data_IF_610490540049
#
_entry.id   IF_610490540049
#
_cell.length_a   1.000
_cell.length_b   1.000
_cell.length_c   1.000
_cell.angle_alpha   90.00
_cell.angle_beta   90.00
_cell.angle_gamma   90.00
#
_symmetry.space_group_name_H-M   'P 1'
#
loop_
_entity.id
_entity.type
_entity.pdbx_description
1 polymer ?
#
# COMPACT_ATOMS: atom_id res chain seq x y z
N UNK A 1 25.22 -30.65 25.56
CA UNK A 1 25.66 -29.57 24.39
C UNK A 1 24.81 -29.99 23.34
N UNK A 2 23.70 -29.56 22.97
CA UNK A 2 23.54 -29.94 21.54
C UNK A 2 23.40 -28.21 20.92
N UNK A 3 24.78 -28.10 19.82
CA UNK A 3 24.60 -27.12 18.92
C UNK A 3 23.46 -26.46 18.38
N UNK A 4 22.95 -25.55 18.92
CA UNK A 4 21.45 -24.78 17.69
C UNK A 4 22.36 -24.52 16.67
N UNK A 5 21.59 -24.75 15.54
CA UNK A 5 21.49 -24.49 14.01
C UNK A 5 21.68 -23.30 13.94
N UNK A 6 22.61 -22.56 13.27
CA UNK A 6 22.88 -21.32 12.55
C UNK A 6 21.77 -20.34 12.00
N UNK A 7 21.16 -19.34 12.98
CA UNK A 7 20.53 -18.96 11.63
C UNK A 7 20.47 -18.39 10.96
N UNK A 8 19.60 -19.07 9.38
CA UNK A 8 19.96 -18.60 8.45
C UNK A 8 19.54 -17.55 8.14
N UNK A 9 20.80 -16.70 7.90
CA UNK A 9 20.85 -15.24 7.33
C UNK A 9 19.82 -14.78 6.15
N UNK A 10 18.26 -13.62 6.86
CA UNK A 10 17.41 -13.52 5.97
C UNK A 10 18.22 -12.82 4.87
N UNK A 11 18.14 -13.16 3.79
CA UNK A 11 18.85 -12.32 2.62
C UNK A 11 17.87 -11.10 2.35
N UNK A 12 18.19 -9.92 2.58
CA UNK A 12 17.39 -8.74 2.53
C UNK A 12 16.95 -8.87 0.42
N UNK A 13 15.65 -8.42 0.35
CA UNK A 13 15.36 -8.30 -0.52
C UNK A 13 16.35 -7.30 -1.74
N UNK A 14 16.84 -8.00 -2.54
CA UNK A 14 17.36 -6.78 -3.38
C UNK A 14 16.41 -6.16 -4.48
N UNK A 15 15.43 -4.78 -3.93
CA UNK A 15 14.63 -4.32 -4.13
C UNK A 15 15.58 -3.61 -5.99
N UNK A 16 15.35 -4.36 -6.74
CA UNK A 16 15.42 -3.72 -8.39
C UNK A 16 14.18 -2.89 -8.69
N UNK A 17 14.39 -1.63 -9.13
CA UNK A 17 13.39 -0.64 -8.75
C UNK A 17 12.91 -0.98 -10.35
N UNK A 18 12.99 -1.54 -11.62
CA UNK A 18 12.13 -1.68 -12.49
C UNK A 18 11.85 -2.92 -12.83
N UNK A 19 12.04 -3.87 -11.90
CA UNK A 19 11.30 -4.83 -11.47
C UNK A 19 11.40 -5.60 -10.27
N UNK A 20 10.38 -5.51 -9.40
CA UNK A 20 10.43 -5.80 -8.39
C UNK A 20 10.44 -7.66 -8.07
N UNK A 21 11.29 -7.82 -7.04
CA UNK A 21 11.07 -9.58 -7.22
C UNK A 21 10.09 -9.86 -5.69
N UNK A 22 8.99 -10.19 -5.95
CA UNK A 22 8.39 -11.11 -4.95
C UNK A 22 8.83 -12.12 -4.78
N UNK A 23 9.31 -12.95 -3.79
CA UNK A 23 9.10 -14.43 -3.89
C UNK A 23 8.00 -15.36 -3.45
N UNK A 24 8.00 -16.89 -3.76
CA UNK A 24 6.67 -17.61 -3.23
C UNK A 24 6.27 -16.88 -1.94
N UNK A 25 7.15 -16.80 -0.78
CA UNK A 25 6.87 -16.90 0.06
C UNK A 25 5.92 -15.27 0.70
N UNK A 26 6.92 -14.56 0.29
CA UNK A 26 6.67 -13.41 0.18
C UNK A 26 5.22 -12.99 -0.53
N UNK A 27 4.58 -13.46 -1.29
CA UNK A 27 3.91 -13.41 -1.92
C UNK A 27 2.03 -14.43 -1.20
N UNK A 28 2.64 -15.28 -0.56
CA UNK A 28 1.78 -16.01 0.54
C UNK A 28 0.99 -14.90 1.79
N UNK A 29 2.02 -14.38 2.01
CA UNK A 29 1.85 -13.25 2.54
C UNK A 29 1.84 -11.33 2.59
N UNK A 30 0.98 -11.28 1.42
CA UNK A 30 0.89 -10.13 1.25
C UNK A 30 1.16 -8.91 1.86
N UNK A 31 0.25 -8.60 2.67
CA UNK A 31 -0.08 -7.56 3.48
C UNK A 31 1.28 -7.26 4.50
N UNK A 32 1.83 -8.31 5.19
CA UNK A 32 3.43 -8.34 6.03
C UNK A 32 4.18 -7.85 5.02
N UNK A 33 4.08 -8.39 3.57
CA UNK A 33 5.56 -8.11 2.87
C UNK A 33 4.98 -6.33 2.64
N UNK A 34 3.99 -6.20 1.96
CA UNK A 34 4.07 -4.55 1.53
C UNK A 34 3.76 -3.46 3.20
N UNK A 35 3.58 -3.60 4.03
CA UNK A 35 3.30 -2.93 5.18
C UNK A 35 4.45 -2.44 5.82
N UNK A 36 5.51 -3.07 5.82
CA UNK A 36 6.72 -2.10 6.35
C UNK A 36 7.80 -0.94 5.08
N UNK A 37 7.64 -1.49 3.75
CA UNK A 37 7.59 -0.39 2.72
C UNK A 37 6.53 0.44 2.78
N UNK A 38 5.14 0.40 2.69
CA UNK A 38 4.51 1.25 2.43
C UNK A 38 4.58 1.96 3.95
N UNK A 39 4.75 1.61 5.36
CA UNK A 39 5.13 2.69 6.25
C UNK A 39 6.27 3.36 6.17
N UNK A 40 7.31 2.89 5.62
CA UNK A 40 8.43 3.77 5.38
C UNK A 40 7.90 4.99 3.86
N UNK A 41 7.64 4.47 3.36
CA UNK A 41 7.30 5.56 2.24
C UNK A 41 6.18 6.43 3.26
N UNK A 42 5.17 6.25 3.39
CA UNK A 42 4.09 7.12 4.26
C UNK A 42 5.01 7.82 5.42
N UNK A 43 5.37 7.32 6.17
CA UNK A 43 6.31 8.38 7.38
C UNK A 43 7.95 9.16 6.66
N UNK A 44 7.95 9.14 5.41
CA UNK A 44 9.11 9.67 4.67
C UNK A 44 8.58 10.73 4.26
N UNK A 45 7.22 10.74 3.07
CA UNK A 45 6.18 11.63 2.71
C UNK A 45 5.54 13.16 3.73
N UNK A 46 5.47 12.25 4.39
CA UNK A 46 4.82 13.02 5.79
C UNK A 46 5.70 14.08 6.37
N UNK A 47 7.33 13.78 6.08
CA UNK A 47 7.91 14.87 6.22
C UNK A 47 8.48 16.25 5.13
N UNK A 48 8.09 15.63 4.20
CA UNK A 48 8.24 16.70 2.69
C UNK A 48 6.90 17.80 3.16
N UNK A 49 7.20 18.97 2.48
CA UNK A 49 6.45 20.03 1.87
C UNK A 49 5.21 19.50 1.22
N UNK A 50 4.49 19.62 1.65
CA UNK A 50 3.23 18.88 0.36
C UNK A 50 2.53 20.20 -0.53
N UNK A 51 2.73 20.17 -1.79
CA UNK A 51 2.63 21.34 -2.35
C UNK A 51 0.96 20.53 -3.10
N UNK A 52 0.96 19.03 -3.59
CA UNK A 52 -0.45 18.73 -4.04
C UNK A 52 -1.34 17.98 -2.75
N UNK A 53 -2.10 19.17 -2.87
CA UNK A 53 -4.11 18.63 -2.07
C UNK A 53 -4.92 17.83 -2.90
N UNK A 54 -5.59 17.02 -2.00
CA UNK A 54 -6.55 16.47 -3.07
C UNK A 54 -7.42 17.59 -2.46
N UNK A 55 -8.11 17.46 -3.20
CA UNK A 55 -9.70 18.71 -3.48
C UNK A 55 -10.39 18.62 -2.85
N UNK A 56 -10.67 17.47 -1.77
CA UNK A 56 -11.47 17.01 -0.57
C UNK A 56 -11.24 18.22 0.45
N UNK A 57 -9.36 18.28 0.53
CA UNK A 57 -9.09 18.76 1.68
C UNK A 57 -8.73 20.49 1.68
N UNK A 58 -9.08 21.46 3.02
CA UNK A 58 -8.85 22.40 2.95
C UNK A 58 -7.22 22.89 3.23
N UNK A 59 -6.60 21.86 3.83
CA UNK A 59 -5.57 22.34 3.97
C UNK A 59 -4.22 21.11 3.86
N UNK A 60 -2.54 21.78 4.04
CA UNK A 60 -1.70 20.47 3.97
C UNK A 60 -2.20 19.48 5.28
N UNK A 61 -2.53 20.47 6.28
CA UNK A 61 -2.42 19.59 7.56
C UNK A 61 -3.46 18.28 7.85
N UNK A 62 -4.66 18.97 7.41
CA UNK A 62 -5.92 17.86 7.12
C UNK A 62 -5.43 17.30 6.26
N UNK A 63 -4.72 16.88 5.33
CA UNK A 63 -4.16 16.19 4.11
C UNK A 63 -3.40 15.54 5.12
N UNK A 64 -2.34 15.69 5.56
CA UNK A 64 -1.20 15.05 6.33
C UNK A 64 -1.96 14.20 8.09
N UNK A 65 -3.40 14.76 8.25
CA UNK A 65 -3.94 14.21 9.06
C UNK A 65 -4.01 12.57 8.37
N UNK A 66 -4.48 12.90 7.27
CA UNK A 66 -5.64 11.52 6.76
C UNK A 66 -4.39 10.33 6.65
N UNK A 67 -2.93 10.88 5.76
CA UNK A 67 -1.73 9.99 5.68
C UNK A 67 -1.25 9.84 6.56
N UNK A 68 -1.50 10.52 8.20
CA UNK A 68 -0.86 9.75 9.16
C UNK A 68 -2.19 8.23 9.98
N UNK A 69 -3.44 8.72 9.76
CA UNK A 69 -4.12 7.93 9.89
C UNK A 69 -4.16 6.52 8.91
N UNK A 70 -4.17 7.06 7.45
CA UNK A 70 -3.43 5.60 6.71
C UNK A 70 -2.03 4.87 7.31
N UNK A 71 -1.19 5.64 7.59
CA UNK A 71 0.41 5.05 8.35
C UNK A 71 0.00 4.51 9.53
N UNK A 72 -0.83 4.60 10.48
CA UNK A 72 -1.40 3.87 11.52
C UNK A 72 -1.37 2.72 11.74
N UNK A 73 -2.64 2.65 10.26
CA UNK A 73 -3.50 1.56 9.84
C UNK A 73 -2.19 0.19 9.69
N UNK A 74 -1.44 0.75 8.47
CA UNK A 74 -0.54 0.23 8.42
C UNK A 74 0.54 -0.66 8.87
N UNK A 75 0.88 0.05 10.77
CA UNK A 75 2.04 0.11 11.54
C UNK A 75 1.30 -0.71 12.43
N UNK A 76 -0.08 -0.80 12.51
CA UNK A 76 -0.71 -2.45 12.97
C UNK A 76 -0.55 -3.72 12.71
N UNK A 77 -0.54 -3.79 11.19
CA UNK A 77 0.06 -4.53 10.34
C UNK A 77 1.57 -5.36 10.71
N UNK A 78 2.31 -3.98 10.49
CA UNK A 78 3.79 -4.08 10.23
C UNK A 78 4.65 -4.31 11.62
N UNK A 79 3.59 -4.06 13.18
CA UNK A 79 4.35 -3.95 14.37
C UNK A 79 3.15 -5.10 15.17
N UNK A 80 2.92 -6.61 14.19
CA UNK A 80 1.97 -7.35 15.19
C UNK A 80 1.00 -6.70 15.90
N UNK A 81 0.16 -5.74 15.64
CA UNK A 81 -1.07 -4.90 16.31
C UNK A 81 -0.83 -4.23 17.44
N UNK A 82 0.42 -3.40 17.79
CA UNK A 82 0.46 -2.74 19.19
C UNK A 82 -0.43 -2.20 19.94
N UNK A 83 -1.18 -1.76 19.18
CA UNK A 83 -2.34 -1.31 20.15
C UNK A 83 -4.08 -1.87 19.62
N UNK A 84 -4.05 -3.15 19.41
CA UNK A 84 -4.97 -4.33 19.71
C UNK A 84 -4.86 -4.72 21.20
N UNK A 85 -6.23 -4.00 21.38
CA UNK A 85 -7.11 -4.06 22.69
C UNK A 85 -6.99 -5.66 23.08
N UNK A 86 -7.34 -6.92 22.24
CA UNK A 86 -7.08 -8.53 22.51
C UNK A 86 -5.85 -8.49 22.78
N UNK A 87 -4.70 -8.24 22.21
CA UNK A 87 -3.49 -8.64 22.10
C UNK A 87 -2.93 -8.07 24.02
N UNK A 88 -3.15 -7.03 24.27
CA UNK A 88 -2.87 -6.36 25.35
C UNK A 88 -3.70 -6.96 26.65
N UNK A 89 -5.10 -7.27 26.37
CA UNK A 89 -5.75 -7.75 26.95
C UNK A 89 -5.19 -9.66 27.35
N UNK A 90 -4.39 -10.05 26.65
CA UNK A 90 -4.24 -11.65 26.30
C UNK A 90 -3.01 -11.97 26.81
N UNK A 91 -2.17 -10.68 26.61
CA UNK A 91 -0.36 -10.64 27.51
C UNK A 91 -1.01 -10.04 28.50
N UNK A 92 -1.62 -9.48 29.01
CA UNK A 92 -2.21 -9.06 30.47
C UNK A 92 -2.52 -10.45 31.74
N UNK A 93 -3.68 -11.11 30.88
CA UNK A 93 -4.07 -11.90 31.45
C UNK A 93 -3.05 -13.71 31.52
N UNK A 94 -2.49 -13.85 30.64
CA UNK A 94 -0.75 -14.70 30.13
C UNK A 94 -0.35 -14.41 31.15
N UNK A 95 0.16 -13.04 31.49
CA UNK A 95 1.28 -12.90 32.92
C UNK A 95 0.74 -13.03 33.97
N UNK A 96 -0.59 -12.88 34.28
CA UNK A 96 -0.89 -13.17 35.40
C UNK A 96 -1.26 -14.81 36.11
N UNK A 97 -1.26 -15.72 34.70
CA UNK A 97 -1.57 -16.98 34.78
C UNK A 97 0.14 -17.42 35.18
N UNK A 98 1.08 -16.93 34.11
CA UNK A 98 2.42 -17.56 34.16
C UNK A 98 2.79 -17.03 35.49
N UNK A 99 3.19 -15.81 36.52
CA UNK A 99 2.86 -15.47 37.40
C UNK A 99 2.62 -16.32 39.21
N UNK A 100 1.39 -16.86 38.84
CA UNK A 100 0.46 -18.12 39.06
C UNK A 100 0.75 -19.51 39.24
N UNK A 101 1.91 -19.71 38.36
CA UNK A 101 2.30 -20.85 38.03
C UNK A 101 1.15 -21.83 36.57
N UNK A 102 0.58 -21.11 36.58
CA UNK A 102 -1.06 -21.83 35.51
C UNK A 102 -0.38 -21.89 34.36
N UNK A 103 -0.20 -22.75 33.44
CA UNK A 103 -0.28 -22.88 32.03
C UNK A 103 -1.38 -22.39 31.17
N UNK A 104 -1.45 -21.39 30.46
CA UNK A 104 -2.29 -20.29 29.40
C UNK A 104 -2.77 -21.82 28.76
N UNK A 105 -2.69 -22.72 28.54
CA UNK A 105 -3.06 -23.36 27.64
C UNK A 105 -2.91 -24.58 28.00
N UNK A 106 -3.91 -25.78 28.16
CA UNK A 106 -4.15 -27.49 28.44
C UNK A 106 -4.23 -28.08 27.10
N UNK A 107 -3.89 -29.48 27.18
CA UNK A 107 -3.78 -29.77 26.25
C UNK A 107 -4.70 -31.22 27.04
N UNK A 108 -5.84 -32.05 26.33
CA UNK A 108 -6.37 -33.10 26.73
C UNK A 108 -7.23 -33.70 25.63
N UNK A 109 -7.80 -34.79 25.95
CA UNK A 109 -8.27 -35.80 24.66
C UNK A 109 -9.51 -34.80 24.49
N UNK A 110 -9.92 -34.90 22.96
CA UNK A 110 -11.34 -34.73 22.82
C UNK A 110 -11.92 -35.94 23.22
N UNK A 111 -13.08 -35.10 24.18
CA UNK A 111 -14.53 -36.64 24.46
C UNK A 111 -15.21 -36.98 23.81
N UNK A 112 -15.08 -35.98 22.63
CA UNK A 112 -15.91 -36.54 21.39
C UNK A 112 -15.24 -37.47 20.31
N UNK A 113 -13.88 -37.20 20.02
CA UNK A 113 -13.27 -37.71 18.64
C UNK A 113 -12.09 -38.33 19.57
N UNK A 114 -11.87 -39.45 20.01
CA UNK A 114 -10.68 -40.48 20.77
C UNK A 114 -9.60 -40.75 19.97
N UNK A 115 -8.35 -40.06 20.48
CA UNK A 115 -7.41 -39.96 19.85
C UNK A 115 -6.71 -38.59 19.22
N UNK A 116 -7.95 -37.42 19.31
CA UNK A 116 -7.87 -36.12 18.94
C UNK A 116 -7.09 -35.18 20.29
N UNK A 117 -6.45 -34.24 20.08
CA UNK A 117 -6.36 -33.78 21.96
C UNK A 117 -6.59 -32.09 20.76
N UNK A 118 -7.74 -31.67 22.46
CA UNK A 118 -8.32 -30.37 21.81
C UNK A 118 -7.20 -29.84 22.81
N UNK A 119 -7.67 -28.70 22.31
CA UNK A 119 -6.28 -27.06 23.57
C UNK A 119 -7.93 -26.32 24.39
N UNK A 120 -7.38 -26.25 25.56
CA UNK A 120 -8.54 -25.51 26.52
C UNK A 120 -7.28 -24.43 26.72
N UNK A 121 -8.37 -23.25 26.71
CA UNK A 121 -7.53 -21.92 27.43
C UNK A 121 -7.92 -21.90 28.80
N UNK A 122 -7.38 -21.40 29.86
CA UNK A 122 -7.07 -21.37 30.95
C UNK A 122 -7.53 -19.74 31.70
N UNK A 123 -7.38 -18.72 30.00
CA UNK A 123 -7.86 -17.56 29.80
C UNK A 123 -9.15 -17.77 30.93
N UNK A 124 -9.34 -16.27 31.17
CA UNK A 124 -10.74 -15.70 31.89
C UNK A 124 -11.79 -15.39 30.49
N UNK A 125 -12.76 -15.21 30.69
CA UNK A 125 -13.52 -15.02 29.65
C UNK A 125 -13.44 -13.68 29.02
N UNK A 126 -13.43 -13.42 27.92
CA UNK A 126 -13.38 -12.29 27.86
C UNK A 126 -14.20 -10.85 27.93
N UNK A 127 -13.70 -9.70 28.93
CA UNK A 127 -14.61 -8.96 28.77
C UNK A 127 -15.41 -8.21 27.89
N UNK A 128 -16.49 -7.87 27.84
CA UNK A 128 -17.41 -7.07 26.65
C UNK A 128 -16.73 -5.80 26.57
N UNK A 129 -16.24 -5.11 27.09
CA UNK A 129 -15.40 -3.95 27.34
C UNK A 129 -14.13 -4.18 26.46
N UNK A 130 -13.70 -5.15 26.10
CA UNK A 130 -12.53 -5.29 25.43
C UNK A 130 -12.78 -6.18 23.66
N UNK A 131 -14.33 -6.65 24.04
CA UNK A 131 -15.15 -7.01 22.59
C UNK A 131 -15.20 -5.64 21.82
N UNK A 132 -16.07 -4.97 22.37
CA UNK A 132 -16.30 -3.73 21.90
C UNK A 132 -14.74 -2.51 21.47
N UNK A 133 -13.82 -2.67 22.26
CA UNK A 133 -12.99 -1.81 22.35
C UNK A 133 -12.09 -2.76 20.82
N UNK A 134 -12.27 -3.59 20.30
CA UNK A 134 -11.82 -4.78 19.29
C UNK A 134 -12.74 -3.99 17.68
N UNK A 135 -13.65 -4.14 18.40
CA UNK A 135 -14.93 -3.52 17.01
C UNK A 135 -14.11 -2.81 16.39
N UNK A 136 -14.09 -1.23 17.54
CA UNK A 136 -13.63 -0.02 17.31
C UNK A 136 -12.34 0.06 16.56
N UNK A 137 -11.34 -0.92 17.27
CA UNK A 137 -10.29 -0.70 16.55
C UNK A 137 -10.00 -1.10 15.10
N UNK A 138 -10.95 -2.26 14.94
CA UNK A 138 -11.06 -3.06 13.05
C UNK A 138 -11.43 -1.75 12.79
N UNK A 139 -12.68 -1.00 13.13
CA UNK A 139 -13.04 -0.02 12.19
C UNK A 139 -12.16 0.58 12.03
N UNK A 140 -11.46 1.69 12.69
CA UNK A 140 -10.20 2.24 12.16
C UNK A 140 -9.50 1.62 11.97
N UNK A 141 -8.80 0.75 11.86
CA UNK A 141 -7.91 0.09 10.97
C UNK A 141 -8.35 0.31 9.19
N UNK A 142 -9.29 -0.81 9.10
CA UNK A 142 -10.23 -0.67 7.91
C UNK A 142 -10.68 0.51 7.44
N UNK A 143 -10.77 2.13 8.45
CA UNK A 143 -10.81 2.78 7.72
C UNK A 143 -9.56 3.98 7.24
N UNK A 144 -7.99 3.28 7.54
CA UNK A 144 -6.93 3.74 6.85
C UNK A 144 -6.10 3.30 6.07
N UNK A 145 -6.67 1.99 5.70
CA UNK A 145 -6.50 1.23 4.34
C UNK A 145 -7.38 1.61 3.33
N UNK A 146 -9.05 1.93 3.60
CA UNK A 146 -9.73 2.57 2.51
C UNK A 146 -9.44 4.11 2.11
N UNK A 147 -8.83 4.82 3.38
CA UNK A 147 -8.30 6.11 3.02
C UNK A 147 -7.15 6.18 2.28
N UNK A 148 -6.32 5.11 2.13
CA UNK A 148 -4.58 4.93 1.62
C UNK A 148 -5.61 4.07 0.07
N UNK A 149 -6.20 3.56 -0.29
CA UNK A 149 -6.95 3.25 -1.46
C UNK A 149 -7.58 4.06 -2.45
N UNK A 150 -8.63 5.41 -1.61
CA UNK A 150 -9.17 6.02 -1.98
C UNK A 150 -8.10 7.45 -2.79
N UNK A 151 -7.31 7.14 -1.68
CA UNK A 151 -6.44 8.59 -2.14
C UNK A 151 -4.86 7.97 -2.85
N UNK A 152 -5.19 6.58 -3.22
CA UNK A 152 -3.60 6.19 -3.75
C UNK A 152 -2.79 6.94 -5.15
N UNK A 153 -3.68 7.54 -5.83
CA UNK A 153 -3.21 8.49 -6.87
C UNK A 153 -2.81 9.88 -6.51
N UNK A 154 -3.48 10.18 -5.49
CA UNK A 154 -3.19 11.40 -5.22
C UNK A 154 -1.59 11.51 -4.10
N UNK A 155 -1.08 10.25 -4.18
CA UNK A 155 0.35 9.96 -2.83
C UNK A 155 1.16 10.73 -3.73
N UNK A 156 1.66 11.70 -4.33
CA UNK A 156 2.85 12.41 -4.48
C UNK A 156 3.25 14.25 -4.46
N UNK A 157 4.23 14.55 -4.61
CA UNK A 157 4.25 15.82 -4.32
C UNK A 157 5.46 16.50 -4.94
N UNK A 158 5.47 17.70 -5.60
CA UNK A 158 6.54 18.56 -6.48
C UNK A 158 7.37 18.34 -5.78
N UNK A 159 8.56 18.12 -5.88
CA UNK A 159 10.19 17.99 -4.95
C UNK A 159 10.68 19.64 -5.31
N UNK A 160 11.01 20.75 -4.80
CA UNK A 160 11.28 21.99 -5.60
C UNK A 160 13.19 21.15 -5.46
N UNK A 161 13.89 21.41 -6.45
CA UNK A 161 15.15 20.54 -5.95
C UNK A 161 16.15 22.02 -5.25
N UNK A 162 16.02 21.18 -3.63
CA UNK A 162 16.92 22.09 -2.85
C UNK A 162 18.22 21.88 -3.79
N UNK A 163 19.01 23.37 -4.01
CA UNK A 163 19.89 23.67 -4.32
C UNK A 163 21.19 22.78 -3.87
N UNK A 164 21.87 21.76 -4.37
CA UNK A 164 22.68 20.49 -3.76
C UNK A 164 23.73 21.80 -3.12
N UNK A 165 23.58 21.54 -1.31
CA UNK A 165 24.30 22.48 -0.84
C UNK A 165 25.90 21.97 -0.76
N UNK A 166 26.44 22.49 -1.63
CA UNK A 166 27.97 22.69 -1.85
C UNK A 166 28.75 22.41 -0.78
N UNK A 167 29.22 21.12 -1.02
CA UNK A 167 29.81 20.13 0.40
C UNK A 167 31.45 20.81 0.41
N UNK A 168 31.49 20.99 1.42
CA UNK A 168 32.92 21.89 1.85
C UNK A 168 33.65 20.28 1.59
N UNK A 169 35.18 20.92 0.76
CA UNK A 169 35.98 19.83 0.08
C UNK A 169 36.27 19.29 1.51
N UNK A 170 36.47 17.45 1.58
CA UNK A 170 36.70 17.13 2.86
C UNK A 170 35.74 17.10 4.11
N UNK A 171 34.40 17.28 3.76
CA UNK A 171 33.35 16.49 4.84
C UNK A 171 33.29 15.61 4.86
N UNK A 172 33.65 14.52 5.31
CA UNK A 172 33.08 12.82 5.42
C UNK A 172 31.74 12.63 5.52
N UNK A 173 30.58 12.21 4.83
CA UNK A 173 29.61 11.87 4.58
C UNK A 173 28.82 11.01 6.24
N UNK A 174 28.15 12.57 6.78
CA UNK A 174 27.88 12.14 8.25
C UNK A 174 26.94 10.59 8.20
N UNK A 175 27.13 10.03 9.45
CA UNK A 175 26.55 7.98 9.21
C UNK A 175 25.69 8.70 9.85
N UNK A 176 24.43 9.03 8.63
CA UNK A 176 23.27 8.69 9.23
C UNK A 176 22.58 7.12 8.73
N UNK A 177 23.87 6.28 8.96
CA UNK A 177 23.44 5.06 8.87
C UNK A 177 22.79 4.01 10.40
N UNK A 178 22.78 4.61 11.23
CA UNK A 178 22.97 4.22 12.79
C UNK A 178 21.17 3.78 13.00
N UNK A 179 20.12 4.88 12.66
CA UNK A 179 19.17 4.64 13.03
C UNK A 179 18.16 3.67 12.34
N UNK A 180 18.85 3.71 10.69
CA UNK A 180 17.52 2.87 9.93
C UNK A 180 18.18 1.16 10.33
N UNK A 181 19.32 0.79 11.16
CA UNK A 181 19.57 -0.34 11.35
C UNK A 181 18.75 -1.11 12.41
N UNK A 182 17.89 -0.22 13.30
CA UNK A 182 17.23 -0.66 14.55
C UNK A 182 15.95 -0.99 14.03
N UNK A 183 14.94 -0.59 13.46
CA UNK A 183 13.86 -0.77 12.85
C UNK A 183 13.50 -1.89 11.78
N UNK A 184 14.59 -2.71 10.81
CA UNK A 184 14.21 -3.45 10.09
C UNK A 184 13.63 -2.97 8.67
N UNK A 185 12.93 -1.60 9.00
CA UNK A 185 12.75 -0.81 6.96
C UNK A 185 13.27 -0.93 6.08
N UNK A 186 12.59 -0.55 5.01
CA UNK A 186 13.30 -0.25 3.93
C UNK A 186 13.74 1.44 4.08
N UNK A 187 15.00 1.83 2.94
CA UNK A 187 15.09 3.36 3.38
C UNK A 187 14.64 4.40 2.12
N UNK A 188 13.62 4.57 2.32
CA UNK A 188 13.18 5.26 0.96
C UNK A 188 13.62 6.75 0.92
N UNK A 189 14.39 6.85 -0.14
CA UNK A 189 14.47 8.71 -0.21
C UNK A 189 13.77 9.88 -0.56
N UNK A 190 13.78 10.83 -0.52
CA UNK A 190 12.93 12.21 -0.41
C UNK A 190 12.02 11.84 -1.72
N UNK A 191 12.98 11.47 -2.94
CA UNK A 191 12.55 11.81 -4.88
C UNK A 191 11.74 10.42 -4.47
N UNK A 192 11.60 9.26 -4.14
CA UNK A 192 11.00 7.70 -3.64
C UNK A 192 9.72 8.18 -3.22
N UNK A 193 10.04 9.33 -2.49
CA UNK A 193 8.75 9.60 -1.42
C UNK A 193 8.09 10.91 -1.67
N UNK A 194 8.30 11.33 -3.09
CA UNK A 194 7.57 12.51 -3.14
C UNK A 194 6.85 11.77 -4.42
N UNK A 195 7.40 10.84 -4.86
CA UNK A 195 5.77 10.00 -5.73
C UNK A 195 5.61 8.67 -5.17
N UNK A 196 4.81 8.10 -4.65
CA UNK A 196 4.82 7.04 -3.74
C UNK A 196 4.02 6.27 -5.34
N UNK A 197 3.31 6.41 -5.54
CA UNK A 197 2.49 6.06 -6.55
C UNK A 197 3.65 5.03 -7.45
N UNK A 198 4.42 6.07 -7.96
CA UNK A 198 5.37 5.78 -8.85
C UNK A 198 6.43 4.36 -8.07
N UNK A 199 6.60 4.53 -7.01
CA UNK A 199 7.14 3.57 -5.70
C UNK A 199 6.39 2.00 -5.61
N UNK A 200 4.92 1.98 -5.52
CA UNK A 200 4.33 1.26 -4.84
C UNK A 200 3.94 0.30 -5.60
N UNK A 201 3.27 1.41 -7.27
CA UNK A 201 2.49 0.57 -8.09
C UNK A 201 2.85 -0.76 -8.49
N UNK A 202 4.66 -0.93 -9.02
CA UNK A 202 5.27 -1.66 -9.42
C UNK A 202 5.25 -3.07 -8.20
N UNK A 203 5.44 -2.93 -7.37
CA UNK A 203 5.56 -3.88 -6.03
C UNK A 203 4.52 -4.29 -5.91
N UNK A 204 3.06 -3.60 -6.06
CA UNK A 204 2.01 -3.75 -5.72
C UNK A 204 1.61 -4.89 -7.03
N UNK A 205 1.48 -4.56 -8.78
CA UNK A 205 1.51 -5.38 -9.25
C UNK A 205 2.22 -6.77 -9.57
N UNK A 206 3.95 -6.70 -8.65
CA UNK A 206 4.20 -8.02 -8.80
C UNK A 206 3.72 -8.78 -7.91
N UNK A 207 3.81 -8.05 -6.64
CA UNK A 207 2.64 -9.24 -5.61
C UNK A 207 1.73 -10.10 -5.87
N UNK A 208 0.73 -9.00 -6.36
CA UNK A 208 -0.60 -9.54 -6.80
C UNK A 208 -0.26 -10.59 -8.26
N UNK A 209 0.03 -10.15 -8.80
CA UNK A 209 0.34 -11.25 -10.11
C UNK A 209 1.16 -12.57 -9.31
N UNK A 210 2.12 -12.56 -8.84
CA UNK A 210 2.47 -13.98 -7.64
C UNK A 210 1.82 -14.43 -7.06
N UNK A 211 0.59 -13.94 -6.40
CA UNK A 211 -0.40 -14.46 -5.40
C UNK A 211 -1.05 -14.92 -5.91
N UNK A 212 -1.38 -14.58 -7.01
CA UNK A 212 -2.59 -15.45 -8.14
C UNK A 212 -2.12 -16.42 -9.25
N UNK A 213 -0.23 -16.35 -9.05
CA UNK A 213 0.31 -17.74 -9.84
C UNK A 213 0.28 -18.91 -8.37
N UNK A 214 0.00 -18.61 -7.06
CA UNK A 214 -0.18 -19.56 -6.07
C UNK A 214 -1.39 -20.48 -6.63
N UNK A 215 -1.11 -21.55 -6.04
CA UNK A 215 -2.10 -22.15 -5.61
C UNK A 215 -3.01 -22.38 -4.41
N UNK A 216 -4.22 -21.44 -4.65
CA UNK A 216 -4.94 -20.93 -3.21
C UNK A 216 -5.66 -21.45 -2.77
N UNK A 217 -5.27 -22.22 -1.24
CA UNK A 217 -6.12 -23.34 -0.52
C UNK A 217 -6.77 -22.39 0.49
N UNK A 218 -6.81 -21.37 1.23
CA UNK A 218 -7.54 -20.05 1.60
C UNK A 218 -8.30 -19.79 1.25
N UNK A 219 -9.21 -19.53 1.44
CA UNK A 219 -10.48 -18.70 0.73
C UNK A 219 -11.08 -18.14 1.62
N UNK A 220 -11.42 -16.56 1.70
CA UNK A 220 -11.66 -15.65 2.83
C UNK A 220 -13.12 -15.69 2.66
N UNK A 221 -13.46 -15.27 1.36
CA UNK A 221 -15.10 -15.59 0.96
C UNK A 221 -15.77 -16.60 0.74
N UNK A 222 -16.59 -17.32 1.77
CA UNK A 222 -16.90 -18.34 2.47
C UNK A 222 -18.42 -18.34 0.81
N UNK A 223 -18.68 -17.52 0.13
CA UNK A 223 -19.56 -17.03 -0.58
C UNK A 223 -19.32 -17.48 -1.87
N UNK A 224 -17.74 -16.78 -2.67
CA UNK A 224 -17.96 -16.72 -3.98
C UNK A 224 -16.59 -17.54 -4.10
N UNK A 225 -15.89 -18.51 -3.24
CA UNK A 225 -14.93 -19.58 -3.36
C UNK A 225 -13.16 -18.86 -4.00
N UNK A 226 -12.31 -19.67 -3.92
CA UNK A 226 -11.18 -19.51 -4.62
C UNK A 226 -11.36 -18.67 -5.97
N UNK A 227 -12.78 -19.31 -6.83
CA UNK A 227 -12.35 -18.63 -7.95
C UNK A 227 -13.07 -16.90 -8.17
N UNK A 228 -14.21 -16.62 -7.21
CA UNK A 228 -14.42 -15.28 -6.89
C UNK A 228 -13.54 -14.40 -6.05
N UNK A 229 -12.75 -15.16 -5.32
CA UNK A 229 -12.07 -14.00 -4.83
C UNK A 229 -10.70 -13.69 -5.86
N UNK A 230 -9.83 -14.81 -6.82
CA UNK A 230 -9.07 -14.95 -8.02
C UNK A 230 -9.43 -13.34 -8.85
N UNK A 231 -11.08 -13.53 -9.01
CA UNK A 231 -11.47 -12.43 -9.64
C UNK A 231 -11.16 -11.15 -8.99
N UNK A 232 -11.38 -11.01 -7.94
CA UNK A 232 -11.19 -10.00 -7.17
C UNK A 232 -9.90 -9.50 -7.08
N UNK A 233 -9.08 -10.29 -6.85
CA UNK A 233 -7.04 -9.86 -6.88
C UNK A 233 -6.82 -9.87 -8.62
N UNK A 234 -7.89 -10.25 -9.73
CA UNK A 234 -7.47 -9.84 -10.90
C UNK A 234 -7.71 -8.69 -11.01
N UNK A 235 -9.40 -8.00 -10.48
CA UNK A 235 -9.43 -6.54 -10.75
C UNK A 235 -8.33 -5.87 -9.81
N UNK A 236 -7.92 -6.19 -8.90
CA UNK A 236 -7.07 -5.26 -8.28
C UNK A 236 -5.72 -4.98 -8.99
N UNK A 237 -5.29 -6.23 -9.49
CA UNK A 237 -3.74 -5.94 -10.53
C UNK A 237 -4.38 -5.23 -11.78
N UNK A 238 -5.29 -5.36 -12.34
CA UNK A 238 -5.53 -4.53 -13.53
C UNK A 238 -5.60 -3.07 -13.13
N UNK A 239 -6.03 -2.95 -11.96
CA UNK A 239 -6.25 -1.25 -11.61
C UNK A 239 -4.86 -0.89 -11.76
N UNK A 240 -4.11 -1.44 -10.64
CA UNK A 240 -2.82 -1.11 -10.91
C UNK A 240 -1.65 -1.34 -11.69
N UNK A 241 -2.17 -1.76 -12.79
CA UNK A 241 -1.19 -2.03 -13.96
C UNK A 241 -1.72 -1.03 -14.84
N UNK A 242 -2.96 -0.28 -14.71
CA UNK A 242 -3.54 1.02 -15.64
C UNK A 242 -2.75 1.83 -15.46
N UNK A 243 -2.55 2.40 -13.87
CA UNK A 243 -1.80 2.99 -13.43
C UNK A 243 -0.12 3.01 -13.66
N UNK A 244 0.77 2.02 -13.14
CA UNK A 244 1.86 1.85 -13.86
C UNK A 244 1.92 2.37 -15.30
N UNK A 245 0.98 1.97 -16.56
CA UNK A 245 0.87 2.44 -17.59
C UNK A 245 0.82 3.81 -17.96
N UNK A 246 0.37 4.42 -17.03
CA UNK A 246 -0.21 5.60 -17.39
C UNK A 246 -1.53 5.97 -17.85
N UNK A 247 -2.39 4.91 -17.89
CA UNK A 247 -3.65 4.95 -17.99
C UNK A 247 -3.61 4.60 -19.41
N UNK A 248 -2.52 4.41 -20.37
CA UNK A 248 -2.43 4.72 -22.02
C UNK A 248 -3.67 3.52 -22.73
N UNK A 249 -4.76 2.81 -22.27
CA UNK A 249 -5.33 2.10 -22.64
C UNK A 249 -7.11 2.87 -22.23
N UNK A 250 -6.98 3.95 -21.72
CA UNK A 250 -7.71 4.84 -21.51
C UNK A 250 -8.70 5.15 -22.64
N UNK A 251 -10.09 5.39 -23.05
CA UNK A 251 -10.60 5.97 -24.26
C UNK A 251 -10.13 7.53 -23.97
N UNK A 252 -9.56 8.20 -23.60
CA UNK A 252 -9.25 9.70 -23.59
C UNK A 252 -7.75 9.66 -23.93
N UNK A 253 -6.59 8.86 -23.90
CA UNK A 253 -5.77 8.87 -24.23
C UNK A 253 -5.68 8.04 -25.79
N UNK A 254 -6.43 7.00 -25.79
CA UNK A 254 -6.51 6.66 -27.46
C UNK A 254 -7.15 7.52 -28.05
N UNK A 255 -7.79 8.10 -28.01
CA UNK A 255 -8.83 9.08 -28.92
C UNK A 255 -7.36 10.27 -29.18
N UNK A 256 -6.81 10.60 -28.08
CA UNK A 256 -5.19 11.65 -28.15
C UNK A 256 -4.63 11.20 -28.84
N UNK A 257 -4.14 9.99 -28.79
CA UNK A 257 -2.79 9.54 -29.68
C UNK A 257 -3.74 8.93 -30.77
N UNK A 258 -4.85 8.91 -31.27
CA UNK A 258 -5.43 9.12 -32.79
C UNK A 258 -5.09 10.17 -33.52
N UNK A 259 -5.74 10.97 -32.85
CA UNK A 259 -5.97 12.38 -32.74
C UNK A 259 -4.44 13.41 -33.37
N UNK A 260 -3.48 13.26 -32.73
CA UNK A 260 -1.93 13.14 -32.60
C UNK A 260 -1.53 12.50 -33.97
N UNK A 261 -2.13 11.05 -34.07
CA UNK A 261 -0.82 10.07 -35.47
C UNK A 261 -1.67 10.83 -36.63
N UNK A 262 -3.11 11.34 -36.89
CA UNK A 262 -3.81 12.09 -38.00
C UNK A 262 -3.38 13.25 -37.94
N UNK A 263 -2.97 13.96 -37.09
CA UNK A 263 -2.16 15.51 -37.20
C UNK A 263 -0.98 15.66 -37.92
N UNK A 264 -0.31 14.20 -37.33
CA UNK A 264 1.14 14.20 -38.00
C UNK A 264 1.09 14.05 -39.65
N UNK A 265 0.69 12.90 -39.57
CA UNK A 265 0.02 12.74 -41.15
C UNK A 265 -0.62 13.97 -41.76
N UNK A 266 -1.05 14.88 -41.60
CA UNK A 266 -1.76 15.89 -42.36
C UNK A 266 -0.58 17.04 -42.34
N UNK A 267 0.77 16.91 -41.41
CA UNK A 267 1.27 17.84 -41.14
C UNK A 267 1.44 19.10 -40.57
N UNK A 268 0.24 19.32 -39.89
CA UNK A 268 -0.52 19.73 -38.80
C UNK A 268 0.25 19.67 -37.53
N UNK A 269 0.64 20.73 -36.91
CA UNK A 269 0.93 21.12 -35.55
C UNK A 269 -0.07 20.02 -34.69
N UNK A 270 0.83 19.09 -33.60
CA UNK A 270 0.06 18.78 -32.15
C UNK A 270 -0.42 19.82 -31.16
N UNK A 271 0.70 20.70 -30.89
CA UNK A 271 0.90 21.39 -30.06
C UNK A 271 1.41 23.16 -30.67
N UNK A 272 0.82 23.94 -30.42
CA UNK A 272 1.70 25.31 -30.81
C UNK A 272 1.70 26.16 -29.23
N UNK A 273 2.98 27.09 -29.52
CA UNK A 273 2.98 27.63 -28.32
C UNK A 273 1.69 28.92 -28.04
N UNK A 274 1.14 28.92 -27.10
CA UNK A 274 0.40 30.13 -26.90
C UNK A 274 1.14 31.34 -26.58
N UNK A 275 0.84 32.58 -26.97
CA UNK A 275 1.32 33.59 -26.23
C UNK A 275 0.82 33.97 -25.07
N UNK A 276 1.57 33.42 -23.83
CA UNK A 276 0.70 33.66 -22.73
C UNK A 276 0.72 35.25 -22.41
N UNK A 277 -0.13 35.79 -21.97
CA UNK A 277 -0.57 36.98 -21.35
C UNK A 277 0.10 37.24 -20.11
N UNK A 278 0.65 36.20 -19.33
CA UNK A 278 1.45 36.41 -18.16
C UNK A 278 3.06 36.65 -18.60
N UNK A 279 3.36 37.80 -17.65
CA UNK A 279 4.93 38.94 -17.90
C UNK A 279 5.90 38.36 -17.03
N UNK A 280 5.81 36.62 -16.65
CA UNK A 280 6.74 36.00 -15.62
C UNK A 280 7.78 34.84 -17.16
N UNK A 281 7.17 35.13 -17.98
CA UNK A 281 7.84 34.07 -19.05
C UNK A 281 8.12 32.86 -19.56
N UNK A 282 6.54 31.91 -18.64
CA UNK A 282 6.41 30.62 -19.27
C UNK A 282 5.20 30.75 -20.15
N UNK A 283 5.98 30.15 -21.29
CA UNK A 283 5.10 29.86 -22.79
C UNK A 283 3.99 29.06 -22.19
N UNK A 284 2.79 29.37 -22.72
CA UNK A 284 1.50 27.96 -22.36
C UNK A 284 1.94 27.39 -23.63
N UNK A 285 1.60 25.76 -23.64
CA UNK A 285 1.63 24.83 -24.70
C UNK A 285 -0.11 25.18 -24.85
N UNK A 286 -0.63 24.86 -26.27
CA UNK A 286 -1.96 24.91 -26.60
C UNK A 286 -2.23 24.05 -26.84
N UNK A 287 -2.71 22.52 -26.68
CA UNK A 287 -2.84 21.39 -27.62
C UNK A 287 -4.33 21.63 -28.15
N UNK A 288 -3.63 21.04 -29.70
CA UNK A 288 -4.96 20.91 -30.62
C UNK A 288 -6.01 19.80 -30.80
N UNK A 289 -6.62 20.09 -29.48
CA UNK A 289 -7.70 18.16 -29.02
C UNK A 289 -9.13 19.47 -29.42
N UNK A 290 -9.85 18.47 -30.63
CA UNK A 290 -11.05 18.70 -30.78
C UNK A 290 -11.98 18.30 -30.03
N UNK A 291 -13.18 19.25 -29.92
CA UNK A 291 -14.40 18.26 -28.42
C UNK A 291 -14.30 17.31 -28.23
N UNK A 292 -14.44 16.70 -27.18
CA UNK A 292 -14.43 15.52 -26.75
C UNK A 292 -15.68 14.81 -27.01
N UNK A 293 -15.75 14.33 -27.49
CA UNK A 293 -17.58 13.62 -27.71
C UNK A 293 -17.89 13.12 -26.38
N UNK A 294 -19.24 12.93 -26.44
CA UNK A 294 -19.90 12.50 -25.13
C UNK A 294 -19.80 11.06 -24.89
N UNK A 295 -19.82 10.28 -25.93
CA UNK A 295 -19.41 8.92 -25.92
C UNK A 295 -18.01 8.75 -25.46
N UNK A 296 -17.26 9.19 -26.03
CA UNK A 296 -15.71 9.02 -25.07
C UNK A 296 -15.80 9.58 -23.54
N UNK A 297 -16.27 10.66 -23.02
CA UNK A 297 -16.23 11.13 -22.26
C UNK A 297 -17.10 9.93 -21.14
N UNK A 298 -18.12 9.73 -21.42
CA UNK A 298 -19.10 8.51 -20.54
C UNK A 298 -18.05 7.22 -20.77
N UNK A 299 -17.56 6.82 -21.62
CA UNK A 299 -16.67 5.41 -21.51
C UNK A 299 -14.94 5.68 -20.90
N UNK A 300 -14.54 6.88 -20.61
CA UNK A 300 -13.74 7.54 -19.49
C UNK A 300 -13.98 7.28 -18.57
N UNK A 301 -15.12 8.11 -17.89
CA UNK A 301 -15.73 8.06 -16.51
C UNK A 301 -16.15 6.65 -16.14
N UNK A 302 -16.37 5.54 -17.46
CA UNK A 302 -16.80 4.20 -16.90
C UNK A 302 -15.23 3.63 -16.62
N UNK A 303 -14.66 3.84 -17.47
CA UNK A 303 -12.99 3.62 -17.00
C UNK A 303 -12.48 3.97 -15.82
N UNK A 304 -12.29 4.83 -15.45
CA UNK A 304 -11.94 5.29 -13.98
C UNK A 304 -12.58 4.61 -13.01
N UNK A 305 -14.24 4.81 -13.15
CA UNK A 305 -14.42 4.16 -12.16
C UNK A 305 -14.39 2.58 -11.81
N UNK A 306 -13.94 1.84 -12.80
CA UNK A 306 -13.27 0.65 -12.73
C UNK A 306 -12.19 0.38 -12.54
N UNK A 307 -10.82 1.78 -12.81
CA UNK A 307 -9.92 1.47 -12.25
C UNK A 307 -10.21 2.02 -10.35
N UNK A 308 -11.18 2.84 -9.82
CA UNK A 308 -11.28 3.07 -8.63
C UNK A 308 -11.76 1.79 -7.81
N UNK A 309 -12.21 0.55 -8.65
CA UNK A 309 -12.99 -0.07 -7.70
C UNK A 309 -11.97 -1.53 -7.43
N UNK A 310 -11.05 -1.87 -8.16
CA UNK A 310 -10.04 -2.03 -7.90
C UNK A 310 -8.89 -1.84 -7.16
N UNK A 311 -8.84 -0.41 -6.61
CA UNK A 311 -8.33 0.11 -5.75
C UNK A 311 -9.33 -0.11 -4.29
N UNK A 312 -10.65 0.22 -4.48
CA UNK A 312 -11.65 -0.45 -3.06
C UNK A 312 -11.72 -1.81 -2.85
N UNK A 313 -11.38 -2.37 -4.01
CA UNK A 313 -10.78 -3.90 -3.66
C UNK A 313 -9.43 -4.10 -2.72
N UNK A 314 -8.93 -3.78 -2.98
CA UNK A 314 -7.45 -3.37 -2.17
C UNK A 314 -7.46 -3.23 -0.66
N UNK A 315 -8.66 -1.88 -0.94
CA UNK A 315 -8.49 -1.50 0.82
C UNK A 315 -9.32 -2.01 1.47
N UNK A 316 -10.98 -3.07 0.84
CA UNK A 316 -11.46 -4.04 1.69
C UNK A 316 -10.77 -5.32 1.78
N UNK A 317 -9.54 -5.57 1.39
CA UNK A 317 -9.32 -7.06 1.14
C UNK A 317 -8.07 -6.88 1.57
N UNK A 318 -7.25 -6.08 1.74
CA UNK A 318 -5.34 -5.83 2.28
C UNK A 318 -5.21 -6.64 3.13
N UNK A 319 -6.25 -6.44 4.36
CA UNK A 319 -5.73 -7.19 5.36
C UNK A 319 -5.57 -9.10 5.01
N UNK A 320 -6.26 -9.46 4.02
CA UNK A 320 -7.06 -11.14 3.62
C UNK A 320 -5.90 -11.43 2.48
N UNK A 321 -4.95 -10.51 1.73
CA UNK A 321 -3.98 -10.92 1.26
C UNK A 321 -3.08 -11.57 1.60
N UNK A 322 -3.23 -12.94 1.89
CA UNK A 322 -2.18 -14.20 2.29
C UNK A 322 -3.05 -15.38 2.38
N UNK A 323 -2.02 -16.92 2.51
CA UNK A 323 -2.61 -18.37 2.06
C UNK A 323 -2.05 -18.96 2.46
#
# INVERSE_FOLDING_TARGET
>A
MTKEPPMKRIRKPEYKRNHPYVSKRDARNLDEFFSPILCAGLRRFLTLKLEHIPADFKTEEEWKDTIRQMLWSFEQHHLDCPDDPYSIWYDREERKLTEAGIATYIFDEDPIHPGMIRQLSNLPEMPPKIENAMVKYNIKVQKGIRLFAKYYRDLYTVITPRPAARRKPGEKPARKRMLAKARKEPLISEREAADLVTLFTPLICAGLSRFLALDLTGCIDVNEGVEGWKKNVSAMLWSFEQIRQGYRDSPMENRLDGECRKRKEEGLPVTTAAEDPNPEGWSAIRFHVPDVPHDVTKAEKEYVEKVQKGLDLLGKYYIDLWD
#
